data_IF_070326142330
#
_entry.id   IF_070326142330
#
_cell.length_a   1.000
_cell.length_b   1.000
_cell.length_c   1.000
_cell.angle_alpha   90.00
_cell.angle_beta   90.00
_cell.angle_gamma   90.00
#
_symmetry.space_group_name_H-M   'P 1'
#
loop_
_entity.id
_entity.type
_entity.pdbx_description
1 polymer ?
#
# COMPACT_ATOMS: atom_id res chain seq x y z
N UNK A 1 5.74 11.37 19.57
CA UNK A 1 5.04 11.75 20.35
C UNK A 1 5.42 10.26 21.31
N UNK A 2 5.79 8.90 20.71
CA UNK A 2 6.24 7.77 21.70
C UNK A 2 7.05 7.77 22.80
N UNK A 3 8.57 8.85 22.06
CA UNK A 3 9.52 9.03 23.24
C UNK A 3 9.24 10.73 23.84
N UNK A 4 8.43 10.87 23.75
CA UNK A 4 7.41 12.27 24.48
C UNK A 4 7.12 11.53 25.48
N UNK A 5 6.22 10.66 25.26
CA UNK A 5 5.68 9.89 26.25
C UNK A 5 5.91 9.00 27.16
N UNK A 6 7.07 8.30 26.72
CA UNK A 6 8.17 7.54 27.58
C UNK A 6 9.33 8.31 28.27
N UNK A 7 9.26 9.81 28.05
CA UNK A 7 10.34 11.06 28.67
C UNK A 7 9.91 10.89 29.93
N UNK A 8 10.63 10.46 31.04
CA UNK A 8 10.54 11.10 32.45
C UNK A 8 11.16 12.42 32.60
N UNK A 9 11.78 13.28 31.69
CA UNK A 9 12.23 14.34 31.57
C UNK A 9 11.02 15.44 32.25
N UNK A 10 10.78 16.05 32.32
CA UNK A 10 9.97 17.36 32.53
C UNK A 10 9.90 18.26 31.50
N UNK A 11 11.04 19.00 31.22
CA UNK A 11 10.95 19.70 29.88
C UNK A 11 10.39 19.16 28.49
N UNK A 12 10.96 17.76 28.08
CA UNK A 12 9.83 17.49 27.33
C UNK A 12 8.56 17.43 27.49
N UNK A 13 7.82 17.72 28.29
CA UNK A 13 6.72 17.46 28.83
C UNK A 13 6.08 18.88 28.73
N UNK A 14 6.64 19.97 28.64
CA UNK A 14 6.56 20.99 28.35
C UNK A 14 6.43 21.99 26.87
N UNK A 15 7.56 20.79 25.76
CA UNK A 15 7.40 20.93 24.62
C UNK A 15 5.72 21.08 23.73
N UNK A 16 5.24 22.49 23.00
CA UNK A 16 4.26 23.22 22.67
C UNK A 16 4.15 22.35 21.44
N UNK A 17 3.88 20.99 20.92
CA UNK A 17 3.23 19.74 20.04
C UNK A 17 2.50 20.18 19.24
N UNK A 18 2.50 20.46 17.60
CA UNK A 18 1.55 20.42 16.69
C UNK A 18 1.82 19.16 15.25
N UNK A 19 1.07 18.83 15.36
CA UNK A 19 0.75 18.05 14.38
C UNK A 19 0.20 18.51 12.91
N UNK A 20 1.09 18.56 11.83
CA UNK A 20 0.38 19.12 10.75
C UNK A 20 0.28 17.72 9.75
N UNK A 21 -1.13 17.78 9.20
CA UNK A 21 -1.21 16.51 8.16
C UNK A 21 -0.24 16.43 6.70
N UNK A 22 0.02 15.82 6.38
CA UNK A 22 1.03 15.16 4.74
C UNK A 22 0.09 14.71 4.11
N UNK A 23 1.02 14.54 3.12
CA UNK A 23 0.75 13.42 1.46
C UNK A 23 1.40 12.31 1.73
N UNK A 24 0.51 11.39 1.80
CA UNK A 24 1.49 10.19 1.90
C UNK A 24 1.51 9.51 0.60
N UNK A 25 2.73 8.52 0.72
CA UNK A 25 2.91 8.41 -0.48
C UNK A 25 1.72 6.88 -1.17
N UNK A 26 0.91 6.68 -0.57
CA UNK A 26 -0.32 5.96 -0.96
C UNK A 26 -1.48 6.86 -1.36
N UNK A 27 -1.22 7.91 -1.26
CA UNK A 27 -2.39 8.70 -1.66
C UNK A 27 -1.84 9.60 -2.54
N UNK A 28 -0.65 10.36 -2.65
CA UNK A 28 0.41 10.30 -3.87
C UNK A 28 -0.15 9.92 -5.47
N UNK A 29 -0.05 8.22 -5.19
CA UNK A 29 0.30 6.85 -6.10
C UNK A 29 -1.11 6.92 -6.19
N UNK A 30 -2.16 6.57 -5.87
CA UNK A 30 -3.36 6.45 -6.00
C UNK A 30 -4.30 7.60 -6.38
N UNK A 31 -3.81 9.23 -6.57
CA UNK A 31 -4.25 10.00 -7.15
C UNK A 31 -3.31 10.13 -8.18
N UNK A 32 -2.40 9.92 -8.79
CA UNK A 32 -1.77 9.61 -10.05
C UNK A 32 -2.04 8.53 -10.75
N UNK A 33 -2.78 7.04 -10.44
CA UNK A 33 -3.32 6.19 -11.15
C UNK A 33 -5.00 6.36 -11.08
N UNK A 34 -5.50 7.48 -10.23
CA UNK A 34 -6.72 7.68 -10.71
C UNK A 34 -7.69 7.46 -8.88
N UNK A 35 -8.33 6.67 -8.77
CA UNK A 35 -9.20 6.29 -7.47
C UNK A 35 -8.77 4.84 -7.17
N UNK A 36 -7.54 3.87 -6.86
CA UNK A 36 -7.90 2.79 -6.71
C UNK A 36 -8.32 2.85 -4.88
N UNK A 37 -7.79 3.69 -4.29
CA UNK A 37 -8.43 3.68 -2.84
C UNK A 37 -9.87 4.16 -2.45
N UNK A 38 -10.44 4.48 -3.60
CA UNK A 38 -11.68 5.33 -3.82
C UNK A 38 -12.84 4.56 -2.81
N UNK A 39 -12.56 3.29 -2.06
CA UNK A 39 -13.56 2.22 -1.11
C UNK A 39 -12.54 2.08 0.03
N UNK A 40 -13.01 1.43 0.95
CA UNK A 40 -12.92 1.02 2.06
C UNK A 40 -10.97 0.60 1.83
N UNK A 41 -9.92 0.76 2.51
CA UNK A 41 -8.76 0.11 2.05
C UNK A 41 -7.94 0.53 3.52
N UNK A 42 -7.01 -0.51 3.46
CA UNK A 42 -5.68 -0.68 4.76
C UNK A 42 -4.30 -0.05 4.09
N UNK A 43 -3.90 0.72 5.17
CA UNK A 43 -2.36 1.09 4.87
C UNK A 43 -1.67 0.18 5.77
N UNK A 44 -0.56 -0.92 5.10
CA UNK A 44 0.58 -2.24 5.73
C UNK A 44 1.53 -1.73 5.43
N UNK A 45 2.31 -1.64 6.33
CA UNK A 45 3.73 -1.55 6.57
C UNK A 45 4.51 -3.22 6.73
N UNK A 46 4.84 -3.83 5.63
CA UNK A 46 6.05 -5.15 5.64
C UNK A 46 6.85 -5.37 6.25
N UNK A 47 7.53 -4.01 6.87
CA UNK A 47 9.23 -4.19 7.67
C UNK A 47 8.41 -4.39 8.75
N UNK A 48 9.31 -5.46 9.21
CA UNK A 48 9.59 -6.32 10.91
C UNK A 48 10.00 -5.97 11.94
N UNK A 49 10.80 -4.77 11.65
CA UNK A 49 11.61 -4.18 12.67
C UNK A 49 11.05 -4.06 13.58
N UNK A 50 10.04 -3.54 13.81
CA UNK A 50 9.33 -3.21 14.79
C UNK A 50 7.98 -4.00 15.83
N UNK A 51 7.39 -4.85 14.93
CA UNK A 51 7.00 -6.06 15.36
C UNK A 51 6.89 -7.04 14.60
N UNK A 52 6.56 -8.22 14.79
CA UNK A 52 6.83 -9.37 14.45
C UNK A 52 6.05 -10.09 13.20
N UNK A 53 6.95 -10.61 12.04
CA UNK A 53 6.17 -11.12 11.21
C UNK A 53 4.67 -11.80 11.09
N UNK A 54 4.46 -12.62 12.05
CA UNK A 54 3.02 -13.17 12.51
C UNK A 54 1.82 -12.18 12.26
N UNK A 55 2.26 -10.83 13.01
CA UNK A 55 1.33 -9.63 13.11
C UNK A 55 1.02 -8.98 11.69
N UNK A 56 1.81 -9.28 11.04
CA UNK A 56 1.86 -8.47 10.01
C UNK A 56 1.05 -9.56 8.78
N UNK A 57 1.15 -10.92 8.68
CA UNK A 57 0.58 -11.75 8.54
C UNK A 57 -0.55 -12.05 8.51
N UNK A 58 -0.94 -12.10 9.80
CA UNK A 58 -2.43 -11.44 10.46
C UNK A 58 -3.12 -10.77 9.81
N UNK A 59 -2.75 -9.71 9.86
CA UNK A 59 -2.86 -8.47 8.88
C UNK A 59 -3.85 -8.86 7.52
N UNK A 60 -2.85 -9.26 6.86
CA UNK A 60 -2.80 -9.80 5.53
C UNK A 60 -3.90 -10.68 4.90
N UNK A 61 -3.70 -11.70 6.14
CA UNK A 61 -4.58 -12.51 5.62
C UNK A 61 -6.42 -12.20 6.21
N UNK A 62 -6.45 -11.18 6.81
CA UNK A 62 -7.77 -11.03 7.25
C UNK A 62 -8.35 -9.64 6.20
N UNK A 63 -7.46 -8.85 5.99
CA UNK A 63 -7.68 -7.53 5.15
C UNK A 63 -7.63 -8.61 3.34
N UNK A 64 -6.82 -9.55 2.88
CA UNK A 64 -7.41 -10.01 1.62
C UNK A 64 -8.38 -10.15 1.78
N UNK A 65 -9.11 -11.25 2.92
CA UNK A 65 -10.26 -12.10 3.36
C UNK A 65 -11.47 -11.54 3.50
N UNK A 66 -11.16 -10.08 3.72
CA UNK A 66 -12.15 -8.61 3.81
C UNK A 66 -12.37 -7.61 2.28
N UNK A 67 -11.43 -8.39 1.33
CA UNK A 67 -11.82 -7.73 -0.13
C UNK A 67 -11.52 -6.51 -0.11
N UNK A 68 -10.32 -5.92 0.81
CA UNK A 68 -9.84 -4.78 1.30
C UNK A 68 -9.09 -3.97 0.00
N UNK A 69 -9.10 -3.10 -0.45
CA UNK A 69 -7.72 -2.52 -1.20
C UNK A 69 -6.65 -2.35 -0.22
N UNK A 70 -5.41 -3.04 -0.81
CA UNK A 70 -4.25 -2.78 -0.02
C UNK A 70 -3.33 -2.09 -0.19
N UNK A 71 -2.75 -1.32 0.99
CA UNK A 71 -1.34 -0.30 0.10
C UNK A 71 -0.01 -0.66 1.49
N UNK A 72 0.78 -1.28 -0.03
CA UNK A 72 1.93 -1.30 1.21
C UNK A 72 3.08 -0.33 1.01
N UNK A 73 3.62 0.13 2.71
CA UNK A 73 4.78 0.36 2.65
C UNK A 73 5.92 -0.76 2.90
N UNK A 74 7.05 -0.17 2.74
CA UNK A 74 8.15 -1.12 3.17
C UNK A 74 8.56 -2.10 2.59
N UNK A 75 8.20 -2.27 1.00
CA UNK A 75 7.88 -3.67 0.85
C UNK A 75 8.53 -4.75 0.76
N UNK A 76 9.85 -4.41 0.12
CA UNK A 76 11.37 -5.03 0.05
C UNK A 76 12.33 -3.98 0.60
N UNK A 77 13.36 -4.80 1.45
CA UNK A 77 14.89 -3.96 1.64
C UNK A 77 15.89 -5.22 0.73
N UNK A 78 16.90 -4.54 0.74
CA UNK A 78 18.35 -5.12 0.28
C UNK A 78 18.89 -6.26 1.39
N UNK A 79 18.21 -6.03 2.79
CA UNK A 79 18.27 -6.72 4.05
C UNK A 79 17.51 -7.95 4.00
N UNK A 80 16.33 -7.33 3.30
CA UNK A 80 15.28 -8.55 4.14
C UNK A 80 14.35 -8.61 2.59
N UNK A 81 14.91 -9.23 1.41
CA UNK A 81 13.74 -9.17 0.35
C UNK A 81 12.96 -10.21 0.21
N UNK A 82 12.47 -10.81 1.33
CA UNK A 82 11.40 -11.97 1.02
C UNK A 82 10.30 -11.37 1.56
N UNK A 83 9.91 -10.41 2.46
CA UNK A 83 8.70 -9.69 2.79
C UNK A 83 7.68 -9.46 1.92
N UNK A 84 8.08 -8.99 0.88
CA UNK A 84 6.62 -8.95 -0.37
C UNK A 84 6.42 -10.05 -0.99
N UNK A 85 7.52 -11.45 -1.23
CA UNK A 85 7.02 -12.45 -2.14
C UNK A 85 6.11 -13.45 -0.50
N UNK A 86 6.76 -13.26 0.84
CA UNK A 86 5.48 -14.01 1.60
C UNK A 86 4.14 -13.30 1.82
N UNK A 87 4.21 -12.22 1.55
CA UNK A 87 2.78 -10.94 1.53
C UNK A 87 1.98 -11.18 0.36
N UNK A 88 2.49 -12.16 -0.55
CA UNK A 88 2.07 -12.52 -2.49
C UNK A 88 1.38 -13.76 -2.08
N UNK A 89 2.44 -14.42 -1.58
CA UNK A 89 1.58 -16.05 -1.18
C UNK A 89 0.72 -16.14 -0.17
N UNK A 90 0.02 -14.77 0.48
CA UNK A 90 -1.13 -14.92 1.68
C UNK A 90 -2.33 -14.57 0.96
N UNK A 91 -1.77 -13.39 0.10
CA UNK A 91 -2.62 -12.48 -0.83
C UNK A 91 -3.35 -13.61 -1.68
N UNK A 92 -2.76 -14.14 -2.69
CA UNK A 92 -2.80 -15.39 -3.43
C UNK A 92 -3.72 -16.40 -3.04
N UNK A 93 -3.92 -16.75 -1.84
CA UNK A 93 -4.65 -17.64 -1.43
C UNK A 93 -6.39 -16.60 -1.39
N UNK A 94 -6.63 -16.01 -1.65
CA UNK A 94 -7.73 -14.83 -1.55
C UNK A 94 -7.97 -14.08 -2.72
N UNK A 95 -7.37 -13.66 -3.45
CA UNK A 95 -7.27 -12.70 -4.53
C UNK A 95 -7.04 -13.45 -5.94
N UNK A 96 -7.87 -13.18 -6.97
CA UNK A 96 -7.50 -13.85 -8.41
C UNK A 96 -6.37 -13.36 -9.18
N UNK A 97 -5.63 -14.43 -10.01
CA UNK A 97 -4.27 -13.65 -10.75
C UNK A 97 -4.36 -12.27 -11.43
N UNK A 98 -5.89 -11.97 -11.81
CA UNK A 98 -6.09 -10.88 -12.47
C UNK A 98 -6.89 -9.60 -11.55
N UNK A 99 -6.42 -9.67 -10.19
CA UNK A 99 -6.46 -8.35 -9.40
C UNK A 99 -5.55 -7.54 -9.55
N UNK A 100 -6.14 -6.49 -10.00
CA UNK A 100 -5.43 -5.28 -10.49
C UNK A 100 -4.00 -4.69 -9.32
N UNK A 101 -3.19 -4.27 -9.45
CA UNK A 101 -2.27 -3.83 -8.96
C UNK A 101 -1.42 -2.76 -9.40
N UNK A 102 -1.20 -1.46 -8.46
CA UNK A 102 -0.51 -0.51 -8.83
C UNK A 102 0.81 -0.24 -7.78
N UNK A 103 2.00 0.45 -9.08
CA UNK A 103 2.97 0.19 -8.31
C UNK A 103 3.85 1.98 -8.86
N UNK A 104 4.40 2.63 -7.32
CA UNK A 104 3.90 4.27 -7.84
C UNK A 104 5.29 3.90 -6.99
N UNK A 105 6.74 4.28 -8.11
CA UNK A 105 7.77 4.49 -7.53
C UNK A 105 8.13 6.16 -7.48
N UNK A 106 8.59 6.55 -6.65
CA UNK A 106 9.08 7.89 -6.25
C UNK A 106 8.05 9.35 -6.48
N UNK A 107 6.75 8.48 -6.48
CA UNK A 107 5.71 9.78 -6.95
C UNK A 107 5.86 10.99 -6.36
N UNK A 108 5.71 11.79 -7.29
CA UNK A 108 5.81 13.40 -6.90
C UNK A 108 7.26 14.15 -6.95
N UNK A 109 8.51 12.87 -7.28
CA UNK A 109 10.14 13.22 -7.34
C UNK A 109 10.21 13.13 -9.04
N UNK A 110 11.36 13.75 -9.32
CA UNK A 110 11.77 13.82 -10.67
C UNK A 110 12.10 12.31 -10.73
N UNK A 111 11.62 11.58 -12.13
CA UNK A 111 12.30 9.98 -12.08
C UNK A 111 10.96 9.11 -11.76
N UNK A 112 9.54 9.48 -11.10
CA UNK A 112 8.52 9.01 -10.45
C UNK A 112 8.11 7.75 -12.17
N UNK A 113 8.08 6.82 -11.40
CA UNK A 113 7.24 6.11 -12.56
C UNK A 113 5.76 5.01 -11.85
N UNK A 114 4.90 4.98 -12.77
CA UNK A 114 3.75 4.63 -12.51
C UNK A 114 3.35 3.26 -13.23
N UNK A 115 3.06 2.03 -12.37
CA UNK A 115 2.86 0.99 -13.50
C UNK A 115 1.61 0.36 -12.72
N UNK A 116 0.48 -0.03 -13.78
CA UNK A 116 -0.72 -0.83 -13.36
C UNK A 116 -0.19 -2.40 -14.28
N UNK A 117 -0.55 -3.39 -13.12
CA UNK A 117 -0.20 -4.90 -13.81
C UNK A 117 -1.55 -5.65 -13.06
N UNK A 118 -1.32 -7.22 -12.84
CA UNK A 118 -2.27 -7.91 -12.57
C UNK A 118 -1.20 -8.21 -11.30
N UNK A 119 -1.66 -9.03 -10.33
CA UNK A 119 -1.26 -9.70 -9.30
C UNK A 119 -0.64 -11.46 -9.62
N UNK A 120 -0.65 -11.69 -10.99
CA UNK A 120 -0.07 -12.55 -11.62
C UNK A 120 1.10 -12.30 -11.87
N UNK A 121 1.21 -10.98 -12.31
CA UNK A 121 2.23 -10.35 -13.39
C UNK A 121 3.26 -9.79 -11.76
N UNK A 122 2.91 -9.80 -10.55
CA UNK A 122 3.51 -8.95 -9.74
C UNK A 122 4.19 -9.82 -9.42
N UNK A 123 6.33 -9.31 -9.03
CA UNK A 123 7.19 -10.11 -8.76
C UNK A 123 8.08 -9.17 -8.08
N UNK A 124 8.70 -9.54 -6.71
CA UNK A 124 9.55 -8.85 -5.81
C UNK A 124 10.48 -8.00 -6.84
N UNK A 125 11.31 -8.65 -8.00
CA UNK A 125 11.90 -8.11 -8.94
C UNK A 125 11.56 -6.77 -9.13
N UNK A 126 10.13 -6.59 -9.67
CA UNK A 126 9.32 -4.92 -10.07
C UNK A 126 9.59 -4.22 -8.91
N UNK A 127 10.17 -4.16 -7.54
CA UNK A 127 9.70 -3.60 -6.69
C UNK A 127 10.80 -2.85 -5.51
N UNK A 128 11.15 -1.92 -5.30
CA UNK A 128 12.48 -1.43 -4.52
C UNK A 128 11.78 -0.27 -3.10
N UNK A 129 12.78 -0.43 -2.51
CA UNK A 129 12.49 0.43 -1.08
C UNK A 129 11.66 1.79 -1.57
N UNK A 130 11.56 2.41 -2.51
CA UNK A 130 11.12 3.61 -3.01
C UNK A 130 9.69 3.22 -3.98
N UNK A 131 9.34 2.46 -3.90
CA UNK A 131 8.02 1.66 -4.29
C UNK A 131 6.89 1.71 -3.25
N UNK A 132 6.11 2.08 -3.43
CA UNK A 132 4.70 1.90 -2.88
C UNK A 132 4.02 1.03 -3.99
N UNK A 133 3.03 -0.40 -3.20
CA UNK A 133 2.30 -1.16 -3.88
C UNK A 133 1.25 -0.41 -3.63
N UNK A 134 0.38 -0.89 -4.36
CA UNK A 134 -1.66 -0.72 -4.31
C UNK A 134 -2.34 -2.24 -4.65
N UNK A 135 -2.52 -3.46 -4.06
CA UNK A 135 -3.67 -4.28 -4.95
C UNK A 135 -4.74 -4.07 -4.34
N UNK A 136 -5.54 -4.21 -5.47
CA UNK A 136 -6.66 -3.42 -5.74
C UNK A 136 -7.69 -4.81 -4.54
N UNK A 137 -8.89 -4.67 -4.88
CA UNK A 137 -10.06 -5.72 -4.42
C UNK A 137 -10.95 -6.45 -5.71
N UNK A 138 -11.67 -7.25 -5.61
CA UNK A 138 -12.20 -8.06 -6.13
C UNK A 138 -13.08 -6.61 -7.40
N UNK A 139 -13.42 -5.66 -6.31
CA UNK A 139 -14.25 -4.57 -7.64
C UNK A 139 -13.42 -3.50 -8.05
N UNK A 140 -11.99 -3.23 -8.15
CA UNK A 140 -10.74 -2.24 -8.27
C UNK A 140 -11.10 -2.76 -10.16
N UNK A 141 -10.99 -1.44 -10.83
CA UNK A 141 -11.30 -1.37 -12.41
C UNK A 141 -10.19 -0.51 -12.94
N UNK A 142 -9.83 -0.53 -14.59
CA UNK A 142 -9.01 -0.09 -15.08
C UNK A 142 -10.23 0.42 -16.38
N UNK A 143 -10.22 1.79 -16.75
CA UNK A 143 -10.57 1.79 -18.03
C UNK A 143 -8.95 3.29 -18.94
N UNK A 144 -9.31 3.48 -20.37
CA UNK A 144 -8.50 4.15 -20.50
C UNK A 144 -8.64 5.67 -20.86
N UNK A 145 -7.23 6.40 -20.88
CA UNK A 145 -7.35 7.55 -20.53
C UNK A 145 -7.02 8.51 -21.82
N UNK A 146 -7.44 9.28 -21.77
CA UNK A 146 -7.25 9.65 -23.12
C UNK A 146 -5.87 10.41 -23.92
N UNK A 147 -5.10 10.52 -22.83
CA UNK A 147 -3.38 10.07 -23.05
C UNK A 147 -2.80 9.28 -23.51
N UNK A 148 -3.40 7.64 -23.64
CA UNK A 148 -3.14 6.77 -24.13
C UNK A 148 -2.50 5.82 -22.88
N UNK A 149 -2.78 6.33 -20.90
CA UNK A 149 -2.44 5.99 -20.42
C UNK A 149 -4.01 5.05 -19.88
N UNK A 150 -3.82 4.83 -18.33
CA UNK A 150 -5.01 4.36 -18.00
C UNK A 150 -5.24 4.77 -16.75
N UNK A 151 -6.63 4.65 -16.42
CA UNK A 151 -7.57 5.36 -14.56
C UNK A 151 -7.54 3.75 -14.13
N UNK A 152 -7.30 3.42 -12.97
CA UNK A 152 -7.46 2.82 -11.63
C UNK A 152 -8.22 3.60 -11.33
N UNK A 153 -9.93 2.59 -10.40
CA UNK A 153 -10.26 2.62 -9.96
C UNK A 153 -10.85 1.52 -9.01
N UNK A 154 -11.39 2.09 -7.22
CA UNK A 154 -12.24 1.30 -6.76
C UNK A 154 -13.77 1.68 -6.78
N UNK A 155 -14.78 1.34 -7.47
CA UNK A 155 -15.91 1.94 -7.00
C UNK A 155 -16.47 1.70 -5.72
N UNK A 156 -17.71 2.26 -5.04
CA UNK A 156 -17.44 2.71 -3.64
C UNK A 156 -19.05 1.72 -3.28
N UNK A 157 -19.36 1.20 -4.20
CA UNK A 157 -20.67 0.03 -4.49
C UNK A 157 -20.58 -1.51 -4.58
N UNK A 158 -20.86 -2.31 -4.07
CA UNK A 158 -20.67 -3.70 -4.72
C UNK A 158 -22.28 -3.82 -5.28
N UNK A 159 -22.24 -4.73 -6.40
CA UNK A 159 -23.20 -5.20 -6.89
C UNK A 159 -24.43 -6.03 -5.64
N UNK A 160 -25.72 -5.61 -6.04
CA UNK A 160 -26.04 -6.50 -5.27
C UNK A 160 -26.45 -7.48 -5.09
N UNK A 161 -26.17 -8.58 -4.23
CA UNK A 161 -25.61 -9.69 -4.01
C UNK A 161 -27.18 -10.80 -4.44
#
# INVERSE_FOLDING_TARGET
LEALHESTDGEWQRVDLQVFPGVSAALATAAKAGAPLGHDFCLISLSDNLKPWAIIEKRLTHAAAADLVMAFYNPISKARPWQLGSALEIIRQQRTPTTLVVLGRDIGRPGETLRTLTLGELTPELVDMRTLVIIGSSQTCRFPRVDGGEWVYTPRSYPPL
#
